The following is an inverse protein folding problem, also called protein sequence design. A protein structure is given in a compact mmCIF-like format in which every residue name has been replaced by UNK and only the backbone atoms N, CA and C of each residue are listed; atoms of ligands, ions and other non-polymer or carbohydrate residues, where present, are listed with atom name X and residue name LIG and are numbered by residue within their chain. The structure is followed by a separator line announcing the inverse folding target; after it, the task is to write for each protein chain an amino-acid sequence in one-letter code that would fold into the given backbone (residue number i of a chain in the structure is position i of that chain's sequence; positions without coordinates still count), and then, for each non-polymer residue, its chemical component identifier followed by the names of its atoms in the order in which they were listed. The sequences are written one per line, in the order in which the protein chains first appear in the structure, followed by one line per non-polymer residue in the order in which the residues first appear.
data_IF_112728921873
#
_entry.id   IF_112728921873
#
_cell.length_a   1.000
_cell.length_b   1.000
_cell.length_c   1.000
_cell.angle_alpha   90.00
_cell.angle_beta   90.00
_cell.angle_gamma   90.00
#
_symmetry.space_group_name_H-M   'P 1'
#
loop_
_entity.id
_entity.type
_entity.pdbx_description
1 polymer ?
#
# COMPACT_ATOMS: atom_id res chain seq x y z
N UNK A 1 -7.13 14.79 4.60
CA UNK A 1 -7.02 14.00 3.88
C UNK A 1 -7.36 12.54 5.50
N UNK A 2 -8.07 11.72 5.07
CA UNK A 2 -8.08 10.80 6.70
C UNK A 2 -7.23 10.14 6.89
N UNK A 3 -6.42 8.78 7.52
CA UNK A 3 -5.58 8.10 7.19
C UNK A 3 -5.88 7.02 6.68
N UNK A 4 -6.80 6.62 6.45
CA UNK A 4 -7.44 5.49 5.59
C UNK A 4 -7.54 6.28 4.05
N UNK A 5 -7.50 7.21 4.08
CA UNK A 5 -7.26 7.84 2.63
C UNK A 5 -6.44 7.74 2.37
N UNK A 6 -4.98 8.07 2.94
CA UNK A 6 -3.68 7.91 3.04
C UNK A 6 -3.14 6.59 2.59
N UNK A 7 -3.93 5.49 3.63
CA UNK A 7 -3.40 4.28 3.02
C UNK A 7 -4.26 3.93 1.85
N UNK A 8 -5.21 4.56 1.37
CA UNK A 8 -5.65 3.82 -0.07
C UNK A 8 -4.91 4.52 -0.86
N UNK A 9 -4.76 5.57 -0.77
CA UNK A 9 -3.66 6.25 -1.79
C UNK A 9 -2.87 5.95 -2.20
N UNK A 10 -1.93 5.92 -0.96
CA UNK A 10 -0.53 5.04 -0.84
C UNK A 10 -0.54 3.93 -1.77
N UNK A 11 -1.25 2.85 -1.42
CA UNK A 11 -1.61 1.69 -2.45
C UNK A 11 -1.97 1.67 -3.70
N UNK A 12 -2.78 3.00 -4.11
CA UNK A 12 -2.50 2.80 -5.21
C UNK A 12 -1.77 3.48 -6.11
N UNK A 13 -1.14 4.29 -5.79
CA UNK A 13 0.25 4.75 -6.06
C UNK A 13 1.54 3.67 -6.43
N UNK A 14 1.28 3.28 -5.53
CA UNK A 14 2.46 1.68 -5.29
C UNK A 14 2.52 0.91 -6.58
N UNK A 15 1.02 0.13 -6.28
CA UNK A 15 0.48 -0.54 -7.79
C UNK A 15 0.44 -0.40 -9.11
N UNK A 16 0.54 1.59 -9.24
CA UNK A 16 0.39 2.20 -10.15
C UNK A 16 1.54 2.43 -11.07
N UNK A 17 2.87 2.49 -9.62
CA UNK A 17 4.10 2.65 -10.14
C UNK A 17 4.81 1.28 -10.57
N UNK A 18 4.17 0.39 -10.23
CA UNK A 18 4.86 -1.69 -10.60
C UNK A 18 4.28 -1.55 -11.71
N UNK A 19 2.99 -1.32 -12.41
CA UNK A 19 2.36 -1.55 -13.21
C UNK A 19 3.04 -0.64 -14.28
N UNK A 20 3.31 0.57 -14.28
CA UNK A 20 4.14 1.59 -15.31
C UNK A 20 5.84 0.96 -15.79
N UNK A 21 6.25 -0.10 -14.30
CA UNK A 21 7.25 0.10 -14.56
C UNK A 21 7.46 -1.67 -15.06
N UNK A 22 6.47 -2.37 -14.95
CA UNK A 22 5.92 -3.77 -16.41
C UNK A 22 6.31 -3.38 -17.45
N UNK A 23 5.27 -2.30 -17.89
CA UNK A 23 4.97 -1.52 -19.39
C UNK A 23 6.18 -1.58 -20.03
N UNK A 24 7.07 -0.48 -19.54
CA UNK A 24 8.21 0.04 -19.62
C UNK A 24 9.14 -1.19 -20.34
N UNK A 25 8.72 -2.21 -19.84
CA UNK A 25 9.69 -3.61 -20.69
C UNK A 25 9.13 -3.97 -22.00
N UNK A 26 7.99 -3.28 -22.30
CA UNK A 26 7.76 -3.82 -23.92
C UNK A 26 8.00 -2.14 -24.54
N UNK A 27 8.52 -3.12 -26.36
CA UNK A 27 8.36 -1.50 -27.11
C UNK A 27 6.58 -1.14 -27.12
N UNK A 28 6.59 -0.09 -26.48
CA UNK A 28 5.32 0.57 -26.85
C UNK A 28 5.34 1.64 -26.82
N UNK A 29 4.68 2.18 -27.66
CA UNK A 29 4.79 3.33 -28.02
C UNK A 29 4.31 4.09 -26.71
N UNK A 30 3.61 3.37 -25.89
CA UNK A 30 2.89 3.93 -24.49
C UNK A 30 3.77 4.40 -23.42
N UNK A 31 5.69 3.60 -23.57
CA UNK A 31 6.66 3.89 -22.73
C UNK A 31 7.15 5.45 -22.07
N UNK A 32 6.54 6.15 -23.09
CA UNK A 32 6.81 7.59 -22.41
C UNK A 32 5.83 8.22 -21.72
N UNK A 33 4.56 7.75 -21.39
CA UNK A 33 3.90 8.05 -20.78
C UNK A 33 3.65 7.17 -18.97
N UNK A 34 4.10 6.34 -19.38
CA UNK A 34 4.41 5.24 -18.02
C UNK A 34 5.61 5.70 -17.80
N UNK A 35 6.61 6.55 -18.35
CA UNK A 35 7.71 7.02 -17.36
C UNK A 35 7.62 8.18 -16.32
N UNK A 36 6.75 8.82 -17.10
CA UNK A 36 5.50 10.37 -16.79
C UNK A 36 4.94 9.69 -15.64
N UNK A 37 4.27 8.63 -15.87
CA UNK A 37 3.18 8.01 -14.53
C UNK A 37 3.93 7.68 -13.65
N UNK A 38 5.21 7.38 -13.99
CA UNK A 38 5.97 6.44 -12.78
C UNK A 38 7.04 7.44 -12.10
N UNK A 39 7.68 8.45 -12.52
CA UNK A 39 7.51 9.47 -11.98
C UNK A 39 7.10 10.49 -10.50
N UNK A 40 5.96 10.88 -11.46
CA UNK A 40 4.77 11.19 -10.33
C UNK A 40 4.13 10.46 -9.26
N UNK A 41 4.18 9.32 -9.80
CA UNK A 41 4.04 8.01 -8.44
C UNK A 41 4.93 8.59 -7.55
N UNK A 42 6.66 8.07 -8.03
CA UNK A 42 7.50 8.44 -6.96
C UNK A 42 7.55 9.03 -6.32
N UNK A 43 7.06 10.46 -6.82
CA UNK A 43 7.46 11.58 -6.48
C UNK A 43 6.22 11.98 -5.43
N UNK A 44 4.95 11.66 -5.57
CA UNK A 44 3.78 11.48 -4.86
C UNK A 44 4.21 11.00 -3.34
N UNK A 45 4.80 9.47 -3.35
CA UNK A 45 4.98 8.36 -2.71
C UNK A 45 5.89 9.16 -1.82
N UNK A 46 7.29 9.52 -2.40
CA UNK A 46 8.13 10.35 -1.42
C UNK A 46 7.41 11.36 -0.65
N UNK A 47 6.54 11.94 -1.26
CA UNK A 47 6.01 12.88 -0.15
C UNK A 47 5.17 12.37 0.61
N UNK A 48 4.55 11.28 0.67
CA UNK A 48 3.62 10.63 1.76
C UNK A 48 4.17 9.58 2.72
N UNK A 49 5.81 9.79 2.39
CA UNK A 49 6.44 8.76 3.54
C UNK A 49 6.71 8.81 4.66
N UNK A 50 6.99 9.97 5.01
CA UNK A 50 6.81 10.60 6.66
C UNK A 50 5.59 10.85 7.02
N UNK A 51 4.63 10.45 6.57
CA UNK A 51 3.02 10.86 7.22
C UNK A 51 2.78 8.82 7.04
N UNK A 52 3.49 8.27 6.26
CA UNK A 52 2.93 6.89 6.60
C UNK A 52 3.90 6.16 7.43
N UNK A 53 4.81 6.67 7.33
CA UNK A 53 5.97 6.12 8.28
C UNK A 53 5.50 6.55 10.21
N UNK A 54 5.21 7.60 10.21
CA UNK A 54 4.33 7.91 11.25
C UNK A 54 3.33 6.94 11.36
N UNK A 55 2.58 6.23 10.71
CA UNK A 55 1.17 6.33 11.19
C UNK A 55 1.55 4.43 11.65
N UNK A 56 2.52 3.96 10.70
CA UNK A 56 3.03 2.77 10.89
C UNK A 56 3.46 2.29 12.41
N UNK A 57 4.54 3.68 12.72
CA UNK A 57 5.24 3.33 14.37
C UNK A 57 4.05 2.98 14.99
N UNK A 58 3.04 3.76 14.85
CA UNK A 58 1.98 4.09 16.08
C UNK A 58 1.11 2.74 16.37
N UNK A 59 1.47 1.08 15.62
CA UNK A 59 0.96 0.13 14.91
C UNK A 59 1.89 -0.79 16.24
N UNK A 60 1.52 -0.80 17.39
CA UNK A 60 2.35 -1.89 18.16
C UNK A 60 2.37 -3.00 18.07
N UNK A 61 1.29 -3.96 17.33
CA UNK A 61 0.94 -5.05 17.72
C UNK A 61 2.13 -5.66 16.06
N UNK A 62 3.07 -6.99 16.03
CA UNK A 62 4.16 -7.17 15.03
C UNK A 62 2.92 -7.53 13.82
N UNK A 63 1.99 -8.60 14.13
CA UNK A 63 1.34 -8.64 12.97
C UNK A 63 0.24 -7.87 12.06
N UNK A 64 -0.61 -7.31 13.09
CA UNK A 64 -0.74 -6.29 12.32
C UNK A 64 0.02 -4.95 11.62
N UNK A 65 1.08 -4.83 11.81
CA UNK A 65 1.78 -3.86 11.45
C UNK A 65 3.06 -4.81 9.72
N UNK A 66 3.11 -5.84 10.06
CA UNK A 66 3.31 -6.38 9.02
C UNK A 66 2.10 -6.67 7.62
N UNK A 67 0.77 -7.04 8.32
CA UNK A 67 0.20 -7.40 7.48
C UNK A 67 -0.41 -5.71 6.84
N UNK A 68 -0.16 -4.35 7.43
CA UNK A 68 -0.55 -3.17 6.76
C UNK A 68 0.94 -3.25 5.97
N UNK A 69 1.82 -2.80 7.20
CA UNK A 69 2.86 -2.39 5.45
C UNK A 69 2.96 -3.44 4.65
N UNK A 70 2.54 -4.74 4.44
CA UNK A 70 2.34 -5.45 3.13
C UNK A 70 1.89 -5.16 2.47
N UNK A 71 0.72 -4.80 2.50
CA UNK A 71 -0.62 -4.59 1.78
C UNK A 71 -0.51 -3.45 1.14
N UNK A 72 -0.05 -2.23 2.14
CA UNK A 72 -0.24 -0.86 1.70
C UNK A 72 1.06 -0.48 0.99
N UNK A 73 2.04 -0.99 1.12
CA UNK A 73 3.33 -0.31 1.35
C UNK A 73 3.95 -0.83 0.08
N UNK A 74 3.77 -1.98 -0.03
CA UNK A 74 4.42 -3.34 -0.65
C UNK A 74 3.18 -3.45 -2.25
N UNK A 75 1.96 -3.03 -1.75
CA UNK A 75 0.68 -3.62 -2.98
C UNK A 75 0.78 -5.08 -2.93
N UNK A 76 1.21 -5.54 -1.86
CA UNK A 76 0.20 -7.31 -2.17
C UNK A 76 -0.71 -7.76 -1.29
N UNK A 77 -1.32 -8.79 -2.11
CA UNK A 77 -2.62 -9.14 -1.82
C UNK A 77 -2.67 -9.89 -0.52
N UNK A 78 -3.97 -10.03 0.15
CA UNK A 78 -4.22 -10.78 1.10
C UNK A 78 -3.86 -12.25 1.28
N UNK A 79 -3.80 -12.77 -0.04
CA UNK A 79 -3.61 -14.04 -0.35
C UNK A 79 -1.91 -14.20 -0.08
N UNK A 80 -1.32 -13.82 -0.84
CA UNK A 80 0.22 -13.68 -1.13
C UNK A 80 0.95 -13.35 0.71
N UNK A 81 0.03 -12.24 0.94
CA UNK A 81 0.34 -11.94 2.46
C UNK A 81 0.20 -12.96 3.67
N UNK A 82 -0.93 -13.66 3.47
CA UNK A 82 -1.03 -14.86 3.87
C UNK A 82 -0.19 -16.33 4.33
N UNK A 83 0.66 -16.50 2.44
CA UNK A 83 1.20 -17.25 2.18
C UNK A 83 2.37 -16.66 2.91
N UNK A 84 3.00 -15.78 2.88
CA UNK A 84 4.02 -15.42 4.05
C UNK A 84 4.22 -15.40 5.37
N UNK A 85 3.35 -15.41 5.83
CA UNK A 85 2.74 -15.31 7.37
C UNK A 85 2.03 -17.10 7.50
N UNK A 86 1.87 -17.80 7.09
CA UNK A 86 1.03 -19.06 7.26
C UNK A 86 -0.13 -18.47 8.04
N UNK A 87 -1.20 -17.63 7.47
CA UNK A 87 -2.40 -17.54 7.25
C UNK A 87 -3.03 -17.59 6.35
N UNK A 88 -5.08 -17.71 6.25
CA UNK A 88 -5.54 -17.53 5.35
C UNK A 88 -5.44 -16.31 4.23
N UNK A 89 -5.80 -16.09 3.71
CA UNK A 89 -6.39 -14.39 2.54
C UNK A 89 -7.42 -13.80 3.66
N UNK A 90 -8.69 -14.85 4.12
CA UNK A 90 -9.26 -14.37 4.71
C UNK A 90 -8.74 -13.93 6.22
N UNK A 91 -8.16 -14.12 6.94
CA UNK A 91 -7.96 -14.10 8.50
C UNK A 91 -6.99 -12.63 7.86
N UNK A 92 -6.53 -12.61 7.02
CA UNK A 92 -5.47 -11.51 6.72
C UNK A 92 -6.23 -9.88 6.18
N UNK A 93 -7.37 -10.36 5.51
CA UNK A 93 -8.13 -9.54 5.06
C UNK A 93 -8.69 -9.21 6.80
N UNK A 94 -9.68 -9.85 7.49
CA UNK A 94 -9.95 -9.48 9.28
C UNK A 94 -8.95 -8.91 9.90
N UNK A 95 -7.65 -9.04 9.63
CA UNK A 95 -6.81 -8.55 10.90
C UNK A 95 -6.70 -6.92 9.96
N UNK A 96 -6.77 -6.73 8.94
CA UNK A 96 -6.26 -5.54 8.30
C UNK A 96 -7.75 -4.73 8.12
N UNK A 97 -8.66 -5.41 7.97
CA UNK A 97 -10.28 -4.90 7.88
C UNK A 97 -10.30 -4.09 9.48
N UNK A 98 -10.00 -4.86 10.32
CA UNK A 98 -10.18 -4.48 12.06
C UNK A 98 -9.32 -3.27 12.33
N UNK A 99 -8.24 -3.34 11.56
CA UNK A 99 -6.99 -2.13 11.97
C UNK A 99 -7.59 -0.64 11.48
N UNK A 100 -8.48 -0.57 10.11
CA UNK A 100 -9.36 0.53 9.04
C UNK A 100 -9.95 1.07 10.21
N UNK A 101 -10.62 -0.20 10.35
CA UNK A 101 -11.80 0.50 11.53
C UNK A 101 -11.90 0.87 12.43
N UNK A 102 -10.89 0.80 13.31
CA UNK A 102 -9.97 0.99 14.54
C UNK A 102 -9.67 2.48 14.32
N UNK A 103 -8.91 2.66 12.68
CA UNK A 103 -8.60 3.97 12.73
C UNK A 103 -9.78 5.45 12.61
N UNK A 104 -10.85 4.79 11.98
CA UNK A 104 -12.07 5.56 11.73
C UNK A 104 -12.69 5.82 12.84
N UNK A 105 -12.82 4.49 13.99
CA UNK A 105 -12.99 5.21 15.33
C UNK A 105 -12.38 6.13 15.90
N UNK A 106 -11.19 6.48 15.74
CA UNK A 106 -10.04 7.46 16.25
C UNK A 106 -10.41 9.03 16.07
N UNK A 107 -10.65 8.78 14.76
CA UNK A 107 -11.01 9.76 13.81
C UNK A 107 -12.10 10.84 14.72
N UNK A 108 -12.88 10.14 15.46
CA UNK A 108 -14.19 10.85 16.10
C UNK A 108 -14.51 11.71 17.24
#
# INVERSE_FOLDING_TARGET
MTRQQMLDSYRKLVIAQQDAAHMMSADDPDAMFSQTLQAKAKSTLTAMNAPMRALLEEISDPRTFMIIQRYYVKGLTDQAIGREMNLTGARVNQIRLGYVRSLTNQAS
#
